data_IF_054008945589
#
_entry.id   IF_054008945589
#
_cell.length_a   1.000
_cell.length_b   1.000
_cell.length_c   1.000
_cell.angle_alpha   90.00
_cell.angle_beta   90.00
_cell.angle_gamma   90.00
#
_symmetry.space_group_name_H-M   'P 1'
#
loop_
_entity.id
_entity.type
_entity.pdbx_description
1 polymer ?
#
# COMPACT_ATOMS: atom_id res chain seq x y z
N UNK A 1 -24.24 36.71 28.65
CA UNK A 1 -23.89 36.49 26.94
C UNK A 1 -22.43 35.12 27.23
N UNK A 2 -23.43 34.13 26.78
CA UNK A 2 -22.69 32.57 27.22
C UNK A 2 -22.32 32.06 26.07
N UNK A 3 -20.63 31.60 25.74
CA UNK A 3 -20.27 31.34 24.98
C UNK A 3 -20.93 30.12 24.40
N UNK A 4 -21.73 29.56 22.81
CA UNK A 4 -21.94 28.65 22.20
C UNK A 4 -20.49 27.82 21.89
N UNK A 5 -20.18 27.05 22.38
CA UNK A 5 -19.71 25.48 22.19
C UNK A 5 -19.95 25.01 20.97
N UNK A 6 -19.77 24.70 19.63
CA UNK A 6 -19.38 24.10 18.63
C UNK A 6 -19.09 22.72 19.10
N UNK A 7 -19.61 21.72 18.77
CA UNK A 7 -19.45 20.68 19.01
C UNK A 7 -18.75 20.34 17.31
N UNK A 8 -17.45 19.63 17.53
CA UNK A 8 -17.04 19.06 16.51
C UNK A 8 -17.98 17.86 15.46
N UNK A 9 -18.26 17.92 14.65
CA UNK A 9 -19.27 16.54 14.52
C UNK A 9 -18.45 15.39 14.57
N UNK A 10 -18.36 14.62 14.66
CA UNK A 10 -17.82 13.22 14.91
C UNK A 10 -17.85 12.37 13.74
N UNK A 11 -17.61 12.80 12.35
CA UNK A 11 -17.98 11.75 11.66
C UNK A 11 -16.94 10.77 11.66
N UNK A 12 -17.68 9.80 12.29
CA UNK A 12 -17.16 8.48 12.42
C UNK A 12 -17.44 7.62 11.37
N UNK A 13 -17.21 6.76 10.99
CA UNK A 13 -17.36 6.04 10.09
C UNK A 13 -17.67 5.87 8.75
N UNK A 14 -17.04 6.62 7.65
CA UNK A 14 -17.19 5.81 6.76
C UNK A 14 -15.61 4.65 6.43
N UNK A 15 -16.10 3.73 7.21
CA UNK A 15 -15.54 2.25 7.69
C UNK A 15 -15.90 1.50 6.87
N UNK A 16 -15.77 0.87 5.62
CA UNK A 16 -16.25 -0.54 4.41
C UNK A 16 -17.15 0.20 3.66
N UNK A 17 -17.04 1.21 2.76
CA UNK A 17 -17.76 1.02 1.47
C UNK A 17 -16.54 -0.26 0.88
N UNK A 18 -17.33 -0.99 0.09
CA UNK A 18 -16.73 -1.66 -0.61
C UNK A 18 -16.55 -0.96 -1.98
N UNK A 19 -15.45 -0.72 -2.40
CA UNK A 19 -14.84 -0.18 -3.74
C UNK A 19 -15.77 -0.67 -4.64
N UNK A 20 -16.42 -0.07 -4.78
CA UNK A 20 -17.44 -0.21 -6.04
C UNK A 20 -16.78 1.14 -7.71
N UNK A 21 -16.56 0.23 -8.26
CA UNK A 21 -16.17 0.08 -9.66
C UNK A 21 -15.09 -0.30 -10.53
N UNK A 22 -15.74 -0.87 -11.60
CA UNK A 22 -14.64 -1.42 -12.88
C UNK A 22 -13.57 -1.07 -12.74
N UNK A 23 -12.45 -1.80 -12.00
CA UNK A 23 -11.08 -1.28 -13.05
C UNK A 23 -10.79 -0.83 -14.05
N UNK A 24 -10.88 0.24 -14.68
CA UNK A 24 -10.76 0.90 -16.39
C UNK A 24 -9.39 -0.10 -16.45
N UNK A 25 -9.82 -1.06 -17.67
CA UNK A 25 -8.04 -1.43 -17.71
C UNK A 25 -7.31 -0.94 -17.73
N UNK A 26 -6.06 -1.05 -17.45
CA UNK A 26 -4.86 -0.31 -17.70
C UNK A 26 -4.47 -0.34 -19.17
N UNK A 27 -3.76 1.34 -19.59
CA UNK A 27 -4.42 1.39 -21.04
C UNK A 27 -2.93 2.43 -21.26
N UNK A 28 -2.04 1.62 -22.51
CA UNK A 28 -1.05 2.86 -23.01
C UNK A 28 -0.08 2.62 -21.84
N UNK A 29 0.23 3.83 -21.11
CA UNK A 29 1.60 4.03 -20.62
C UNK A 29 1.70 3.84 -19.00
N UNK A 30 0.17 3.88 -18.55
CA UNK A 30 -0.04 2.82 -17.12
C UNK A 30 0.19 1.28 -17.32
N UNK A 31 -0.32 0.75 -18.34
CA UNK A 31 0.60 -0.50 -18.45
C UNK A 31 1.70 -0.95 -18.33
N UNK A 32 2.27 -0.36 -19.70
CA UNK A 32 4.05 -0.71 -19.55
C UNK A 32 4.42 -0.34 -18.39
N UNK A 33 4.43 0.90 -17.53
CA UNK A 33 4.74 1.60 -16.25
C UNK A 33 4.55 0.11 -15.75
N UNK A 34 3.16 -0.35 -14.88
CA UNK A 34 3.13 -1.46 -14.57
C UNK A 34 4.00 -2.77 -14.95
N UNK A 35 4.00 -3.26 -15.69
CA UNK A 35 4.93 -3.77 -16.65
C UNK A 35 6.43 -3.82 -16.10
N UNK A 36 6.81 -2.69 -16.82
CA UNK A 36 8.69 -2.55 -16.14
C UNK A 36 8.47 -2.82 -14.83
N UNK A 37 7.63 -2.43 -13.59
CA UNK A 37 8.58 -2.45 -12.57
C UNK A 37 7.84 -3.80 -11.97
N UNK A 38 6.89 -4.54 -12.45
CA UNK A 38 6.54 -5.86 -12.57
C UNK A 38 8.18 -6.82 -12.54
N UNK A 39 8.60 -6.54 -13.98
CA UNK A 39 10.01 -6.80 -14.78
C UNK A 39 11.00 -6.66 -13.91
N UNK A 40 11.40 -5.60 -13.15
CA UNK A 40 12.40 -5.58 -12.08
C UNK A 40 12.39 -5.90 -11.18
N UNK A 41 10.87 -6.02 -10.31
CA UNK A 41 11.06 -6.47 -9.49
C UNK A 41 11.11 -8.27 -8.90
N UNK A 42 10.53 -8.79 -10.16
CA UNK A 42 9.86 -10.17 -10.16
C UNK A 42 10.49 -10.76 -11.04
N UNK A 43 11.04 -10.33 -11.97
CA UNK A 43 11.91 -10.87 -13.07
C UNK A 43 11.08 -11.50 -13.93
N UNK A 44 9.81 -11.24 -13.85
CA UNK A 44 8.51 -11.42 -14.67
C UNK A 44 8.86 -11.46 -16.33
N UNK A 45 7.83 -12.19 -16.85
CA UNK A 45 8.52 -11.97 -18.84
C UNK A 45 7.38 -11.30 -18.96
N UNK A 46 7.22 -10.43 -20.01
CA UNK A 46 6.23 -10.06 -20.72
C UNK A 46 4.66 -10.67 -21.15
N UNK A 47 5.06 -12.25 -21.09
CA UNK A 47 3.69 -13.34 -20.97
C UNK A 47 3.21 -14.00 -19.83
N UNK A 48 4.34 -13.52 -18.72
CA UNK A 48 3.28 -13.61 -17.45
C UNK A 48 2.81 -12.67 -16.69
N UNK A 49 2.92 -11.82 -17.59
CA UNK A 49 2.63 -10.29 -17.08
C UNK A 49 0.97 -10.37 -17.94
N UNK A 50 1.24 -10.80 -19.00
CA UNK A 50 -0.24 -10.41 -19.69
C UNK A 50 -1.19 -11.99 -19.23
N UNK A 51 -0.84 -12.68 -18.72
CA UNK A 51 -1.88 -14.03 -17.84
C UNK A 51 -2.34 -13.23 -16.82
N UNK A 52 -2.08 -12.23 -16.25
CA UNK A 52 -2.73 -11.21 -15.20
C UNK A 52 -4.27 -11.23 -15.36
N UNK A 53 -5.35 -11.36 -14.79
CA UNK A 53 -6.71 -10.73 -14.54
C UNK A 53 -6.78 -9.61 -14.03
N UNK A 54 -7.82 -8.71 -14.37
CA UNK A 54 -7.79 -7.14 -14.16
C UNK A 54 -7.59 -7.22 -12.27
N UNK A 55 -8.53 -7.77 -11.60
CA UNK A 55 -8.42 -7.84 -9.87
C UNK A 55 -6.62 -8.26 -9.54
N UNK A 56 -6.33 -9.19 -10.66
CA UNK A 56 -4.57 -9.18 -9.60
C UNK A 56 -3.52 -8.17 -10.44
N UNK A 57 -4.04 -7.81 -11.61
CA UNK A 57 -3.42 -6.18 -11.79
C UNK A 57 -3.58 -5.19 -11.11
N UNK A 58 -4.96 -4.78 -10.46
CA UNK A 58 -5.00 -3.86 -9.42
C UNK A 58 -4.62 -4.21 -7.62
N UNK A 59 -4.06 -5.71 -7.73
CA UNK A 59 -3.75 -5.66 -6.29
C UNK A 59 -1.73 -5.13 -6.84
N UNK A 60 -1.32 -5.29 -7.70
CA UNK A 60 0.19 -5.17 -8.07
C UNK A 60 -0.07 -3.72 -8.10
N UNK A 61 -1.10 -3.09 -8.19
CA UNK A 61 -1.45 -1.54 -8.34
C UNK A 61 -1.14 -0.58 -7.00
N UNK A 62 -1.92 -1.75 -6.00
CA UNK A 62 -1.70 -0.98 -4.69
C UNK A 62 -0.51 -1.68 -3.79
N UNK A 63 0.16 -2.59 -4.70
CA UNK A 63 1.29 -2.95 -4.25
C UNK A 63 2.29 -2.07 -4.33
N UNK A 64 2.37 -1.78 -5.35
CA UNK A 64 3.49 -0.91 -5.74
C UNK A 64 3.22 0.79 -5.36
N UNK A 65 1.56 1.07 -5.16
CA UNK A 65 1.65 2.57 -4.50
C UNK A 65 1.89 2.62 -2.53
N UNK A 66 1.78 1.04 -2.15
CA UNK A 66 2.38 0.87 -0.85
C UNK A 66 3.21 0.96 -0.85
N UNK A 67 4.63 0.26 -1.44
CA UNK A 67 5.64 0.84 -1.59
C UNK A 67 6.33 2.35 -2.01
N UNK A 68 6.04 3.19 -2.32
CA UNK A 68 6.49 4.20 -3.29
C UNK A 68 5.70 5.23 -1.78
N UNK A 69 4.85 4.58 -1.10
CA UNK A 69 4.38 5.27 0.40
C UNK A 69 5.11 5.32 1.22
N UNK A 70 5.39 4.10 1.65
CA UNK A 70 6.88 3.37 2.69
C UNK A 70 8.00 4.01 2.67
N UNK A 71 8.97 3.80 1.20
CA UNK A 71 9.73 4.87 0.95
C UNK A 71 10.21 6.07 1.16
N UNK A 72 8.92 6.55 0.93
CA UNK A 72 8.81 7.95 1.42
C UNK A 72 8.69 8.74 2.40
N UNK A 73 7.85 7.62 3.55
CA UNK A 73 7.57 7.70 4.84
C UNK A 73 8.99 6.96 5.41
N UNK A 74 9.99 6.28 5.22
CA UNK A 74 11.53 6.21 5.17
C UNK A 74 12.34 7.56 5.18
N UNK A 75 11.88 8.08 3.64
CA UNK A 75 13.17 8.84 3.62
C UNK A 75 12.91 10.04 4.32
N UNK A 76 11.36 10.73 4.70
CA UNK A 76 11.61 11.67 5.30
C UNK A 76 11.39 11.50 6.73
N UNK A 77 11.71 10.04 8.02
CA UNK A 77 12.14 9.90 9.01
C UNK A 77 13.56 10.11 8.84
N UNK A 78 14.22 9.37 8.01
CA UNK A 78 15.47 9.79 7.36
C UNK A 78 15.86 10.99 7.41
N UNK A 79 15.43 12.10 7.03
CA UNK A 79 16.03 13.39 7.32
C UNK A 79 15.54 13.84 8.61
N UNK A 80 14.18 13.58 8.73
CA UNK A 80 14.28 14.15 10.66
C UNK A 80 15.36 13.50 11.19
N UNK A 81 15.56 12.39 11.43
CA UNK A 81 16.47 12.18 12.17
C UNK A 81 17.99 12.71 11.71
N UNK A 82 18.26 13.27 10.70
CA UNK A 82 19.28 13.85 10.13
C UNK A 82 19.30 15.03 10.93
N UNK A 83 18.38 15.96 10.68
CA UNK A 83 18.13 17.15 10.80
C UNK A 83 18.39 17.01 12.69
N UNK A 84 17.76 16.57 13.29
CA UNK A 84 17.77 16.39 14.35
C UNK A 84 19.16 15.95 15.31
N UNK A 85 20.06 15.13 14.72
CA UNK A 85 21.26 14.78 14.70
C UNK A 85 22.29 16.07 14.38
N UNK A 86 21.83 16.76 13.94
CA UNK A 86 22.64 18.16 13.61
C UNK A 86 22.27 19.15 14.54
N UNK A 87 21.53 19.12 15.08
CA UNK A 87 21.35 19.98 16.50
C UNK A 87 21.58 19.34 17.29
N UNK A 88 21.45 18.15 17.67
CA UNK A 88 22.47 17.78 18.88
C UNK A 88 23.79 17.85 19.69
N UNK A 89 23.58 18.28 20.97
CA UNK A 89 25.08 18.68 21.80
C UNK A 89 26.10 17.46 21.23
N UNK A 90 26.97 17.69 21.20
CA UNK A 90 28.65 16.24 21.08
C UNK A 90 28.84 15.58 21.82
N UNK A 91 28.19 15.13 22.55
CA UNK A 91 27.84 14.27 23.83
C UNK A 91 26.65 13.28 23.97
N UNK A 92 25.46 13.78 22.99
CA UNK A 92 24.54 12.98 22.88
C UNK A 92 24.86 11.69 21.86
N UNK A 93 23.41 11.08 21.99
CA UNK A 93 23.89 9.50 21.40
C UNK A 93 23.13 10.02 19.60
N UNK A 94 23.57 9.87 18.60
CA UNK A 94 22.83 10.19 17.20
C UNK A 94 22.03 8.90 16.89
N UNK A 95 20.92 9.66 16.26
CA UNK A 95 19.50 8.71 16.05
C UNK A 95 19.96 8.46 15.03
N UNK A 96 19.50 6.80 14.79
CA UNK A 96 20.19 6.40 13.30
C UNK A 96 19.59 7.01 12.53
N UNK A 97 20.32 6.99 11.10
CA UNK A 97 19.05 8.31 10.06
C UNK A 97 18.90 6.83 9.08
N UNK A 98 18.65 5.72 9.41
CA UNK A 98 17.83 4.31 8.81
C UNK A 98 18.26 3.26 9.85
N UNK A 99 17.08 2.91 9.99
CA UNK A 99 16.92 1.50 10.65
C UNK A 99 16.34 0.68 9.90
N UNK A 100 17.51 -0.36 9.30
CA UNK A 100 17.35 -1.54 8.50
C UNK A 100 16.45 -2.31 8.74
N UNK A 101 15.06 -2.25 7.20
CA UNK A 101 13.50 -3.12 8.16
C UNK A 101 13.83 -3.86 8.41
N UNK A 102 14.15 -4.94 9.56
CA UNK A 102 13.79 -5.93 9.87
C UNK A 102 12.88 -6.48 8.84
N UNK A 103 13.49 -7.20 8.04
CA UNK A 103 12.25 -8.05 7.05
C UNK A 103 11.22 -8.45 7.41
N UNK A 104 10.27 -7.69 7.42
CA UNK A 104 9.16 -6.90 7.98
C UNK A 104 8.55 -8.48 8.15
N UNK A 105 7.97 -8.72 9.34
CA UNK A 105 7.33 -9.85 9.49
C UNK A 105 6.43 -9.82 9.10
N UNK A 106 6.27 -9.86 7.90
CA UNK A 106 5.21 -10.14 6.50
C UNK A 106 5.13 -11.38 7.02
N UNK A 107 4.16 -12.07 8.06
CA UNK A 107 3.59 -13.03 8.03
C UNK A 107 2.95 -13.21 6.68
N UNK A 108 3.73 -14.28 5.75
CA UNK A 108 3.64 -14.43 4.19
C UNK A 108 2.34 -15.37 4.24
N UNK A 109 1.05 -14.91 3.93
CA UNK A 109 0.67 -15.27 3.95
C UNK A 109 0.26 -16.59 3.11
N UNK A 110 0.04 -17.83 3.97
CA UNK A 110 0.29 -19.11 3.29
C UNK A 110 -0.44 -19.31 2.32
N UNK A 111 0.10 -20.13 0.87
CA UNK A 111 -0.96 -20.55 -0.21
C UNK A 111 -2.29 -20.93 0.21
N UNK A 112 -2.42 -21.60 1.39
CA UNK A 112 -3.63 -21.80 1.75
C UNK A 112 -4.51 -20.24 1.85
N UNK A 113 -4.24 -19.83 3.02
CA UNK A 113 -4.76 -18.71 3.44
C UNK A 113 -4.95 -17.21 1.87
N UNK A 114 -4.35 -17.65 1.08
CA UNK A 114 -4.58 -16.53 0.05
C UNK A 114 -5.82 -17.28 -1.15
N UNK A 115 -5.88 -18.73 -0.97
CA UNK A 115 -6.77 -19.27 -2.18
C UNK A 115 -7.76 -19.17 -0.93
N UNK A 116 -8.24 -19.26 -0.12
CA UNK A 116 -9.36 -19.12 0.90
C UNK A 116 -9.88 -17.45 1.05
N UNK A 117 -9.13 -16.59 1.01
CA UNK A 117 -9.35 -15.47 0.86
C UNK A 117 -9.82 -14.90 -0.96
N UNK A 118 -9.35 -15.48 -1.58
CA UNK A 118 -9.68 -15.58 -3.14
C UNK A 118 -11.35 -16.21 -3.22
N UNK A 119 -11.00 -17.55 -2.54
CA UNK A 119 -12.66 -18.11 -2.78
C UNK A 119 -13.89 -17.36 -1.81
N UNK A 120 -13.38 -16.55 -0.55
CA UNK A 120 -13.98 -15.55 0.19
C UNK A 120 -14.54 -14.37 -1.06
N UNK A 121 -13.78 -13.78 -1.59
CA UNK A 121 -14.04 -12.60 -2.80
C UNK A 121 -14.81 -13.08 -3.97
N UNK A 122 -14.81 -14.41 -4.47
CA UNK A 122 -15.66 -14.95 -5.08
C UNK A 122 -16.94 -15.35 -4.94
N UNK A 123 -17.14 -15.60 -3.59
CA UNK A 123 -18.51 -15.76 -2.93
C UNK A 123 -19.09 -14.33 -2.75
N UNK A 124 -18.21 -13.60 -2.39
CA UNK A 124 -19.11 -12.17 -1.90
C UNK A 124 -19.27 -11.40 -3.03
N UNK A 125 -18.98 -11.78 -4.41
CA UNK A 125 -19.18 -11.43 -5.75
C UNK A 125 -20.78 -11.99 -6.06
N UNK A 126 -20.37 -13.22 -6.21
CA UNK A 126 -21.38 -13.97 -6.82
C UNK A 126 -22.74 -13.77 -6.04
N UNK A 127 -22.75 -13.07 -4.67
CA UNK A 127 -23.87 -12.99 -3.66
C UNK A 127 -24.53 -11.91 -4.47
N UNK A 128 -23.68 -10.68 -4.79
CA UNK A 128 -24.04 -9.49 -5.41
C UNK A 128 -24.64 -9.13 -6.26
N UNK A 129 -24.41 -10.31 -6.75
CA UNK A 129 -25.34 -10.48 -8.81
C UNK A 129 -26.62 -11.39 -8.27
N UNK A 130 -27.44 -11.49 -7.15
CA UNK A 130 -28.75 -11.75 -7.26
C UNK A 130 -29.50 -10.87 -6.73
#
# INVERSE_FOLDING_TARGET
MSPRWVRPSTNKQQANQPQKAPQKPLTGYERDAMWAWAAVRFGWTPDEFDRLTAAQIALLQVAEHDRVAYDQMLLNEAIANALTNGYKKKSEEPELLWVEANKPDRKTMSAKEARDKMAALEKALSNQQK
#
